data_IF_716799525798
#
_entry.id   IF_716799525798
#
_cell.length_a   1.000
_cell.length_b   1.000
_cell.length_c   1.000
_cell.angle_alpha   90.00
_cell.angle_beta   90.00
_cell.angle_gamma   90.00
#
_symmetry.space_group_name_H-M   'P 1'
#
loop_
_entity.id
_entity.type
_entity.pdbx_description
1 polymer ?
#
# COMPACT_ATOMS: atom_id res chain seq x y z
N UNK A 1 -33.50 79.35 4.31
CA UNK A 1 -32.18 79.02 3.32
C UNK A 1 -30.84 78.87 4.38
N UNK A 2 -30.40 79.83 4.73
CA UNK A 2 -28.98 78.81 5.68
C UNK A 2 -29.22 78.10 6.33
N UNK A 3 -30.24 78.27 7.33
CA UNK A 3 -30.53 77.03 9.05
C UNK A 3 -31.15 76.20 8.30
N UNK A 4 -31.93 75.98 6.52
CA UNK A 4 -32.47 74.69 6.47
C UNK A 4 -31.12 73.96 6.04
N UNK A 5 -30.31 74.49 4.91
CA UNK A 5 -29.11 73.53 4.44
C UNK A 5 -28.60 73.39 5.63
N UNK A 6 -28.29 73.83 6.77
CA UNK A 6 -27.96 73.44 7.99
C UNK A 6 -28.37 71.95 8.22
N UNK A 7 -29.55 72.25 8.77
CA UNK A 7 -30.24 70.84 9.09
C UNK A 7 -30.03 69.38 8.60
N UNK A 8 -30.37 69.82 6.83
CA UNK A 8 -30.23 69.25 5.72
C UNK A 8 -28.65 68.25 5.88
N UNK A 9 -27.81 69.27 6.03
CA UNK A 9 -26.30 68.75 5.94
C UNK A 9 -26.11 67.80 7.30
N UNK A 10 -26.81 67.71 8.41
CA UNK A 10 -26.80 67.56 9.86
C UNK A 10 -27.35 66.17 9.28
N UNK A 11 -28.34 66.05 8.95
CA UNK A 11 -29.35 64.85 8.75
C UNK A 11 -28.40 63.65 7.68
N UNK A 12 -27.74 64.38 6.61
CA UNK A 12 -26.93 63.67 5.77
C UNK A 12 -25.34 63.02 6.61
N UNK A 13 -25.02 63.81 7.50
CA UNK A 13 -23.66 63.46 8.04
C UNK A 13 -24.23 62.39 9.43
N UNK A 14 -25.51 62.36 9.92
CA UNK A 14 -25.80 61.17 10.93
C UNK A 14 -26.24 60.18 9.95
N UNK A 15 -26.80 60.08 8.80
CA UNK A 15 -26.58 58.78 7.93
C UNK A 15 -25.40 58.00 7.33
N UNK A 16 -24.65 59.08 6.86
CA UNK A 16 -22.87 58.47 6.72
C UNK A 16 -22.21 58.55 7.99
N UNK A 17 -22.67 58.57 9.32
CA UNK A 17 -21.88 58.07 10.38
C UNK A 17 -22.64 56.75 10.46
N UNK A 18 -23.47 56.88 10.40
CA UNK A 18 -23.95 55.39 10.42
C UNK A 18 -23.43 53.97 9.67
N UNK A 19 -23.58 54.72 8.12
CA UNK A 19 -23.13 54.08 7.57
C UNK A 19 -21.45 53.57 7.81
N UNK A 20 -20.57 54.46 8.38
CA UNK A 20 -19.16 53.96 8.54
C UNK A 20 -19.03 53.05 9.72
N UNK A 21 -20.23 53.40 10.86
CA UNK A 21 -20.29 51.95 11.77
C UNK A 21 -20.80 50.15 10.98
N UNK A 22 -21.60 50.53 10.12
CA UNK A 22 -22.05 49.38 9.70
C UNK A 22 -20.72 49.10 8.81
N UNK A 23 -20.16 49.56 8.15
CA UNK A 23 -19.10 48.95 6.97
C UNK A 23 -17.22 48.97 7.97
N UNK A 24 -17.10 49.05 9.11
CA UNK A 24 -16.55 48.88 10.29
C UNK A 24 -16.80 47.48 10.85
N UNK A 25 -18.08 47.30 10.73
CA UNK A 25 -18.58 45.58 11.22
C UNK A 25 -18.67 44.48 10.31
N UNK A 26 -18.59 45.31 9.16
CA UNK A 26 -18.62 44.47 8.01
C UNK A 26 -17.22 43.89 7.57
N UNK A 27 -15.96 44.73 7.79
CA UNK A 27 -14.66 44.80 7.95
C UNK A 27 -14.55 43.60 9.35
N UNK A 28 -14.72 43.76 10.07
CA UNK A 28 -14.43 42.69 11.45
C UNK A 28 -15.25 41.78 10.84
N UNK A 29 -15.83 41.25 10.57
CA UNK A 29 -16.67 40.26 9.75
C UNK A 29 -15.62 39.19 8.68
N UNK A 30 -15.18 40.24 7.95
CA UNK A 30 -14.69 39.82 6.85
C UNK A 30 -13.24 38.86 7.16
N UNK A 31 -12.41 40.08 8.41
CA UNK A 31 -11.25 39.20 9.02
C UNK A 31 -11.71 38.00 9.57
N UNK A 32 -12.42 38.06 10.66
CA UNK A 32 -12.78 36.60 11.04
C UNK A 32 -13.11 35.64 10.02
N UNK A 33 -13.84 36.20 9.26
CA UNK A 33 -13.67 34.81 8.16
C UNK A 33 -12.78 34.09 7.67
N UNK A 34 -11.76 35.30 7.22
CA UNK A 34 -10.54 35.31 6.61
C UNK A 34 -9.78 34.26 7.32
N UNK A 35 -9.61 34.66 9.23
CA UNK A 35 -9.02 33.79 9.81
C UNK A 35 -9.72 32.43 10.05
N UNK A 36 -10.53 32.31 9.72
CA UNK A 36 -11.67 31.16 9.97
C UNK A 36 -11.08 30.29 8.87
N UNK A 37 -10.87 30.65 7.41
CA UNK A 37 -10.58 30.13 6.41
C UNK A 37 -9.27 29.44 6.28
N UNK A 38 -8.22 30.22 7.15
CA UNK A 38 -6.60 29.93 7.49
C UNK A 38 -6.64 28.61 8.49
N UNK A 39 -7.59 28.91 9.37
CA UNK A 39 -7.54 27.51 10.08
C UNK A 39 -8.17 26.29 9.79
N UNK A 40 -9.20 26.31 9.24
CA UNK A 40 -9.84 25.36 8.39
C UNK A 40 -8.84 24.54 7.74
N UNK A 41 -8.01 25.50 6.47
CA UNK A 41 -6.79 24.36 6.09
C UNK A 41 -6.14 24.02 6.20
N UNK A 42 -5.25 24.79 7.61
CA UNK A 42 -4.22 24.53 8.56
C UNK A 42 -4.94 22.68 9.01
N UNK A 43 -6.10 22.53 9.46
CA UNK A 43 -6.67 21.35 9.93
C UNK A 43 -6.96 20.31 9.02
N UNK A 44 -7.14 20.80 7.69
CA UNK A 44 -7.37 19.97 6.58
C UNK A 44 -5.93 19.23 6.29
N UNK A 45 -5.18 20.41 6.02
CA UNK A 45 -3.29 19.81 5.70
C UNK A 45 -3.31 18.75 6.67
N UNK A 46 -3.38 19.27 8.03
CA UNK A 46 -2.69 18.40 8.62
C UNK A 46 -3.61 16.31 8.82
N UNK A 47 -4.86 16.66 8.49
CA UNK A 47 -5.81 15.21 8.57
C UNK A 47 -5.11 14.98 6.80
N UNK A 48 -5.09 15.26 6.19
CA UNK A 48 -4.18 14.79 4.77
C UNK A 48 -2.93 14.03 5.19
N UNK A 49 -2.32 14.96 6.09
CA UNK A 49 -0.89 14.40 6.13
C UNK A 49 -0.86 13.11 7.31
N UNK A 50 -1.62 13.02 7.86
CA UNK A 50 -1.78 12.11 8.58
C UNK A 50 -2.42 10.95 8.34
N UNK A 51 -3.53 10.61 6.92
CA UNK A 51 -3.46 9.89 6.30
C UNK A 51 -2.68 9.11 5.22
N UNK A 52 -1.86 10.09 4.46
CA UNK A 52 -1.06 10.33 3.75
C UNK A 52 0.43 9.00 4.79
N UNK A 53 0.21 9.12 6.07
CA UNK A 53 1.47 8.74 6.82
C UNK A 53 0.99 7.17 7.23
N UNK A 54 -0.52 7.12 7.24
CA UNK A 54 -1.00 5.70 8.01
C UNK A 54 -1.18 4.63 6.67
N UNK A 55 -1.19 5.62 5.30
CA UNK A 55 -1.41 4.29 4.20
C UNK A 55 0.13 4.30 4.00
N UNK A 56 0.89 5.36 4.18
CA UNK A 56 2.53 4.62 4.12
C UNK A 56 2.83 3.74 4.85
N UNK A 57 2.77 4.09 6.49
CA UNK A 57 3.00 2.75 7.15
C UNK A 57 2.57 1.64 7.13
N UNK A 58 1.31 1.53 6.41
CA UNK A 58 0.91 -0.26 6.32
C UNK A 58 1.31 -0.40 5.09
N UNK A 59 1.47 0.05 3.91
CA UNK A 59 2.62 -0.49 2.97
C UNK A 59 3.62 -0.83 3.50
N UNK A 60 4.55 -0.08 4.08
CA UNK A 60 5.88 -0.13 4.73
C UNK A 60 5.54 -1.72 5.51
N UNK A 61 4.58 -1.78 6.48
CA UNK A 61 5.11 -2.75 7.47
C UNK A 61 4.35 -4.06 6.51
N UNK A 62 3.87 -4.33 5.18
CA UNK A 62 3.33 -5.52 4.46
C UNK A 62 4.54 -5.74 3.88
N UNK A 63 5.35 -4.77 3.64
CA UNK A 63 7.25 -4.68 2.89
C UNK A 63 7.83 -5.88 3.28
N UNK A 64 7.84 -5.15 5.05
CA UNK A 64 8.93 -5.98 5.80
C UNK A 64 8.71 -7.18 6.42
N UNK A 65 7.42 -7.60 6.47
CA UNK A 65 6.62 -8.88 6.75
C UNK A 65 7.03 -9.88 5.27
N UNK A 66 6.88 -9.22 4.17
CA UNK A 66 7.06 -10.43 3.02
C UNK A 66 8.90 -10.08 2.78
N UNK A 67 9.50 -9.64 3.08
CA UNK A 67 11.10 -9.77 3.67
C UNK A 67 11.22 -10.65 4.66
N UNK A 68 10.26 -10.69 5.50
CA UNK A 68 10.63 -11.67 6.54
C UNK A 68 10.51 -13.03 6.49
N UNK A 69 9.10 -13.36 5.59
CA UNK A 69 8.96 -14.19 5.24
C UNK A 69 9.48 -15.44 4.14
N UNK A 70 10.11 -14.45 3.19
CA UNK A 70 11.07 -14.78 2.17
C UNK A 70 12.71 -14.89 3.17
N UNK A 71 13.01 -14.55 3.80
CA UNK A 71 14.26 -15.34 4.52
C UNK A 71 14.17 -16.12 5.32
N UNK A 72 13.01 -16.15 6.05
CA UNK A 72 12.50 -17.31 6.73
C UNK A 72 12.34 -18.88 5.96
N UNK A 73 11.58 -18.75 4.76
CA UNK A 73 11.59 -19.81 3.63
C UNK A 73 13.04 -20.10 3.02
N UNK A 74 13.69 -19.33 2.89
CA UNK A 74 14.92 -19.31 2.18
C UNK A 74 15.83 -20.27 2.81
N UNK A 75 15.83 -19.86 4.53
CA UNK A 75 17.13 -20.50 5.38
C UNK A 75 16.40 -21.61 5.88
N UNK A 76 15.11 -22.05 6.02
CA UNK A 76 14.52 -23.43 5.78
C UNK A 76 14.93 -24.27 5.02
N UNK A 77 14.74 -24.07 3.44
CA UNK A 77 15.60 -24.47 2.68
C UNK A 77 16.85 -24.92 2.58
N UNK A 78 17.21 -24.08 2.38
CA UNK A 78 18.82 -23.95 2.69
C UNK A 78 19.54 -24.84 4.33
N UNK A 79 18.94 -24.69 5.30
CA UNK A 79 19.11 -25.65 6.29
C UNK A 79 18.78 -26.98 6.06
N UNK A 80 17.92 -27.54 5.16
CA UNK A 80 17.46 -28.70 5.03
C UNK A 80 18.45 -29.32 3.77
N UNK A 81 18.79 -28.60 2.88
CA UNK A 81 20.00 -28.92 1.89
C UNK A 81 21.20 -29.27 2.95
N UNK A 82 21.36 -28.29 3.29
CA UNK A 82 22.90 -28.85 4.25
C UNK A 82 22.62 -29.84 4.72
N UNK A 83 21.96 -30.28 5.91
CA UNK A 83 21.40 -31.51 6.47
C UNK A 83 21.45 -32.58 5.40
N UNK A 84 21.47 -32.32 4.60
CA UNK A 84 21.61 -33.38 3.38
C UNK A 84 23.01 -33.86 2.83
N UNK A 85 23.57 -32.46 2.46
CA UNK A 85 24.87 -32.32 2.19
C UNK A 85 25.95 -33.22 3.22
N UNK A 86 25.51 -32.86 4.29
CA UNK A 86 26.32 -32.98 5.63
C UNK A 86 26.24 -34.93 5.34
N UNK A 87 24.97 -35.31 5.83
CA UNK A 87 24.90 -36.92 4.93
C UNK A 87 25.38 -37.81 4.08
N UNK A 88 25.07 -36.99 3.13
CA UNK A 88 26.09 -37.32 1.92
C UNK A 88 27.74 -37.40 1.97
N UNK A 89 28.08 -36.36 2.46
CA UNK A 89 29.57 -35.99 2.97
C UNK A 89 30.37 -37.11 4.12
N UNK A 90 29.32 -37.85 4.67
CA UNK A 90 29.87 -38.81 5.84
C UNK A 90 29.37 -40.04 4.94
N UNK A 91 28.53 -40.37 3.90
CA UNK A 91 27.92 -41.36 3.25
C UNK A 91 29.39 -41.36 2.13
N UNK A 92 29.97 -40.59 1.80
CA UNK A 92 30.75 -41.02 0.32
C UNK A 92 32.46 -41.19 1.67
N UNK A 93 32.75 -40.56 2.83
CA UNK A 93 33.93 -40.83 4.04
C UNK A 93 33.89 -42.25 4.17
N UNK A 94 32.56 -42.83 4.27
CA UNK A 94 32.58 -44.71 4.49
C UNK A 94 32.72 -45.47 3.71
N UNK A 95 32.28 -44.67 2.32
CA UNK A 95 32.44 -45.47 1.16
C UNK A 95 33.94 -45.69 0.80
N UNK A 96 34.69 -44.16 1.10
CA UNK A 96 36.13 -43.80 0.52
C UNK A 96 36.89 -44.72 0.90
N UNK A 97 36.60 -44.59 2.66
CA UNK A 97 37.57 -45.67 3.47
C UNK A 97 37.57 -47.37 3.31
N UNK A 98 36.04 -47.71 3.14
CA UNK A 98 35.94 -49.07 2.57
C UNK A 98 36.63 -49.40 1.61
N UNK A 99 36.54 -48.89 0.55
CA UNK A 99 37.39 -49.07 -0.56
C UNK A 99 38.85 -49.13 -0.84
N UNK A 100 39.40 -48.13 0.31
CA UNK A 100 40.69 -48.18 0.49
C UNK A 100 41.08 -49.14 1.65
N UNK A 101 40.43 -49.69 2.15
CA UNK A 101 40.30 -50.49 3.36
C UNK A 101 40.87 -52.06 3.19
N UNK A 102 39.73 -52.37 1.43
CA UNK A 102 39.48 -53.62 0.85
C UNK A 102 40.66 -53.94 -0.53
N UNK A 103 40.72 -52.62 -0.65
CA UNK A 103 41.78 -52.50 -2.15
C UNK A 103 43.38 -53.19 -1.11
N UNK A 104 43.41 -52.18 -0.22
CA UNK A 104 45.07 -52.75 0.42
C UNK A 104 44.81 -53.94 0.80
N UNK A 105 44.14 -54.66 1.58
CA UNK A 105 43.87 -55.97 1.78
C UNK A 105 43.64 -56.95 0.90
N UNK A 106 43.26 -56.63 -0.38
CA UNK A 106 43.34 -57.64 -1.73
C UNK A 106 44.87 -57.45 -2.30
N UNK A 107 45.43 -56.00 -2.11
CA UNK A 107 47.24 -56.00 -2.97
C UNK A 107 48.14 -56.35 -1.89
N UNK A 108 47.99 -56.34 -1.00
CA UNK A 108 48.98 -56.55 0.36
C UNK A 108 48.54 -57.71 1.53
N UNK A 109 47.29 -58.16 1.79
CA UNK A 109 46.90 -59.18 2.45
C UNK A 109 46.99 -60.65 1.93
N UNK A 110 47.55 -61.36 2.98
CA UNK A 110 48.05 -62.46 2.99
C UNK A 110 46.61 -63.52 2.76
N UNK A 111 46.26 -64.59 1.78
CA UNK A 111 45.30 -65.65 1.18
C UNK A 111 44.64 -65.68 2.75
N UNK A 112 45.02 -66.32 3.87
CA UNK A 112 44.94 -66.87 5.04
C UNK A 112 43.83 -65.43 6.16
N UNK A 113 44.90 -64.22 5.42
CA UNK A 113 44.19 -62.78 6.22
C UNK A 113 42.76 -63.00 5.77
N UNK A 114 42.89 -62.99 4.21
CA UNK A 114 41.64 -62.54 3.40
C UNK A 114 40.29 -63.70 3.64
N UNK A 115 40.75 -65.13 3.95
CA UNK A 115 39.98 -65.91 4.47
C UNK A 115 39.33 -66.18 5.29
N UNK A 116 40.16 -65.39 6.44
CA UNK A 116 39.65 -65.16 7.87
C UNK A 116 38.61 -64.33 8.08
N UNK A 117 38.85 -62.68 7.30
CA UNK A 117 38.08 -61.57 7.19
C UNK A 117 36.95 -61.47 6.35
N UNK A 118 36.93 -62.43 5.32
CA UNK A 118 36.12 -62.39 4.34
C UNK A 118 34.62 -62.48 4.72
N UNK A 119 34.22 -63.10 5.45
CA UNK A 119 32.53 -62.67 6.20
C UNK A 119 32.61 -60.91 6.20
N UNK A 120 33.10 -60.80 7.23
CA UNK A 120 33.24 -59.60 7.60
C UNK A 120 32.90 -58.44 6.36
N UNK A 121 33.80 -58.89 5.73
CA UNK A 121 34.29 -57.34 4.56
C UNK A 121 33.11 -57.82 3.49
N UNK A 122 32.66 -58.81 3.25
CA UNK A 122 31.76 -59.32 2.34
C UNK A 122 30.07 -58.51 3.11
N UNK A 123 29.70 -58.82 4.42
CA UNK A 123 29.04 -57.95 4.64
C UNK A 123 28.70 -56.36 4.96
N UNK A 124 30.03 -56.07 5.14
CA UNK A 124 30.36 -54.37 5.21
C UNK A 124 30.01 -53.96 4.03
N UNK A 125 30.48 -54.19 2.88
CA UNK A 125 30.29 -54.16 1.60
C UNK A 125 28.99 -54.16 1.01
N UNK A 126 28.51 -55.25 1.66
CA UNK A 126 26.83 -55.73 1.04
C UNK A 126 26.29 -54.42 1.97
N UNK A 127 25.97 -54.16 3.41
CA UNK A 127 25.75 -52.57 3.71
C UNK A 127 25.59 -51.32 3.15
N UNK A 128 27.47 -51.32 2.84
CA UNK A 128 27.27 -50.23 1.61
C UNK A 128 26.77 -49.81 0.88
N UNK A 129 26.71 -50.72 -0.03
CA UNK A 129 26.35 -51.07 -1.55
C UNK A 129 24.72 -51.13 -1.10
N UNK A 130 23.74 -51.67 -0.43
CA UNK A 130 22.35 -51.69 -0.13
C UNK A 130 22.05 -50.38 0.57
N UNK A 131 23.02 -49.43 1.14
CA UNK A 131 22.14 -48.32 1.52
C UNK A 131 21.88 -46.92 0.54
N UNK A 132 20.94 -46.57 0.78
CA UNK A 132 20.36 -45.19 -0.40
C UNK A 132 21.12 -44.41 0.03
N UNK A 133 21.31 -43.45 -0.83
CA UNK A 133 21.57 -41.63 -0.59
C UNK A 133 20.19 -41.47 -1.08
N UNK A 134 19.97 -40.36 0.05
CA UNK A 134 18.90 -39.51 -0.61
C UNK A 134 19.56 -38.09 -1.32
N UNK A 135 19.72 -38.26 -2.54
CA UNK A 135 20.93 -37.66 -3.42
C UNK A 135 19.32 -36.01 -3.79
N UNK A 136 19.60 -35.08 -3.31
CA UNK A 136 18.44 -33.90 -4.59
C UNK A 136 18.06 -33.87 -5.58
N UNK A 137 17.64 -33.97 -6.26
CA UNK A 137 17.10 -34.35 -7.82
C UNK A 137 17.62 -33.16 -8.26
N UNK A 138 18.67 -32.62 -9.06
CA UNK A 138 19.24 -31.70 -9.69
C UNK A 138 18.13 -30.57 -10.57
N UNK A 139 17.25 -31.70 -11.39
CA UNK A 139 16.42 -31.24 -12.16
C UNK A 139 14.71 -30.14 -11.67
N UNK A 140 15.26 -30.15 -10.25
CA UNK A 140 14.21 -29.79 -9.69
C UNK A 140 14.55 -28.14 -9.15
N UNK A 141 14.04 -26.82 -9.53
CA UNK A 141 14.93 -25.62 -9.27
C UNK A 141 14.02 -25.26 -8.05
N UNK A 142 14.72 -24.55 -7.21
CA UNK A 142 14.02 -23.73 -5.87
C UNK A 142 13.04 -22.97 -6.77
N UNK A 143 12.04 -23.01 -6.79
CA UNK A 143 10.91 -21.76 -7.44
C UNK A 143 10.42 -20.99 -6.05
N UNK A 144 10.88 -19.77 -5.96
CA UNK A 144 10.41 -18.58 -5.52
C UNK A 144 9.60 -17.20 -6.28
N UNK A 145 8.36 -16.90 -5.86
CA UNK A 145 7.63 -15.94 -6.58
C UNK A 145 7.27 -15.09 -5.57
N UNK A 146 6.73 -13.81 -5.66
CA UNK A 146 6.15 -12.91 -5.16
C UNK A 146 4.90 -12.44 -6.58
N UNK A 147 3.88 -13.02 -5.47
CA UNK A 147 2.19 -12.68 -6.46
C UNK A 147 2.29 -10.85 -6.28
N UNK A 148 2.01 -10.69 -7.24
CA UNK A 148 1.74 -9.03 -7.46
C UNK A 148 0.14 -9.04 -8.57
N UNK A 149 -0.27 -9.49 -8.75
CA UNK A 149 -2.05 -9.43 -9.50
C UNK A 149 -2.57 -8.45 -8.35
N UNK A 150 -2.54 -8.17 -7.30
CA UNK A 150 -3.32 -7.11 -6.48
C UNK A 150 -3.06 -5.95 -6.78
N UNK A 151 -2.33 -5.08 -7.32
CA UNK A 151 -1.34 -4.20 -7.01
C UNK A 151 -1.53 -2.85 -7.89
N UNK A 152 -2.72 -3.47 -9.14
CA UNK A 152 -3.49 -2.49 -10.33
C UNK A 152 -4.02 -2.22 -9.47
N UNK A 153 -5.21 -3.24 -8.72
CA UNK A 153 -6.62 -2.65 -7.77
C UNK A 153 -5.93 -1.60 -6.87
N UNK A 154 -4.78 -1.71 -5.67
CA UNK A 154 -4.84 -1.19 -5.20
C UNK A 154 -4.15 0.41 -5.50
N UNK A 155 -3.69 0.30 -6.70
CA UNK A 155 -3.17 1.75 -7.72
C UNK A 155 -4.53 2.37 -7.58
N UNK A 156 -5.61 1.49 -8.08
CA UNK A 156 -7.43 2.30 -8.46
C UNK A 156 -7.69 2.40 -6.97
N UNK A 157 -7.55 2.21 -5.96
CA UNK A 157 -7.84 2.19 -5.04
C UNK A 157 -7.43 3.42 -4.21
N UNK A 158 -6.21 3.67 -4.47
CA UNK A 158 -5.93 4.64 -3.57
C UNK A 158 -5.78 6.05 -4.57
N UNK A 159 -6.30 6.06 -5.93
CA UNK A 159 -6.45 6.91 -6.90
C UNK A 159 -7.77 8.19 -6.18
N UNK A 160 -8.49 7.14 -6.03
CA UNK A 160 -9.98 7.80 -5.20
C UNK A 160 -10.23 7.62 -3.71
N UNK A 161 -8.90 7.38 -3.20
CA UNK A 161 -8.70 8.20 -1.29
C UNK A 161 -9.04 9.96 -1.81
N UNK A 162 -9.87 10.07 -1.12
CA UNK A 162 -10.27 11.83 -0.25
C UNK A 162 -10.67 12.22 -1.34
N UNK A 163 -11.31 13.01 -0.95
CA UNK A 163 -12.44 14.06 -1.89
C UNK A 163 -12.07 15.57 -0.90
N UNK A 164 -11.20 16.73 -1.35
CA UNK A 164 -12.10 17.62 -0.82
C UNK A 164 -13.53 18.83 -0.84
N UNK A 165 -14.49 18.79 0.27
CA UNK A 165 -15.76 19.14 0.18
C UNK A 165 -15.45 20.44 0.64
N UNK A 166 -15.95 21.77 -0.28
CA UNK A 166 -16.16 23.35 0.35
C UNK A 166 -17.48 23.58 -0.03
N UNK A 167 -17.96 23.99 1.35
CA UNK A 167 -19.62 24.26 1.19
C UNK A 167 -20.68 23.81 0.15
N UNK A 168 -20.18 22.43 1.07
CA UNK A 168 -21.38 21.61 0.00
C UNK A 168 -20.94 21.03 -1.56
N UNK A 169 -19.46 21.42 -1.66
CA UNK A 169 -18.81 21.05 -3.06
C UNK A 169 -17.79 20.44 -3.00
N UNK A 170 -18.09 19.24 -3.86
CA UNK A 170 -16.70 18.35 -3.96
C UNK A 170 -15.77 18.88 -4.94
N UNK A 171 -14.06 19.24 -4.59
CA UNK A 171 -13.29 19.40 -5.58
C UNK A 171 -12.29 17.79 -5.80
N UNK A 172 -12.79 17.70 -7.18
CA UNK A 172 -11.94 16.90 -7.44
C UNK A 172 -10.92 17.29 -8.97
N UNK A 173 -9.84 16.82 -8.95
CA UNK A 173 -8.54 17.18 -9.41
C UNK A 173 -9.35 16.65 -11.09
N UNK A 174 -9.24 17.96 -12.05
CA UNK A 174 -9.58 17.61 -13.57
C UNK A 174 -8.67 16.55 -14.15
N UNK A 175 -7.98 16.03 -14.12
CA UNK A 175 -7.33 14.79 -14.20
C UNK A 175 -7.57 13.10 -14.56
N UNK A 176 -8.75 13.12 -13.86
CA UNK A 176 -9.24 11.63 -13.86
C UNK A 176 -10.89 11.88 -14.58
N UNK A 177 -11.08 12.60 -15.42
CA UNK A 177 -11.80 12.60 -16.40
C UNK A 177 -11.68 12.12 -18.04
N UNK A 178 -11.28 10.21 -17.73
CA UNK A 178 -11.71 9.54 -18.93
C UNK A 178 -13.03 8.82 -18.47
N UNK A 179 -13.79 9.31 -19.52
CA UNK A 179 -14.86 8.05 -19.53
C UNK A 179 -16.49 8.14 -19.19
N UNK A 180 -17.15 8.70 -19.09
CA UNK A 180 -18.48 7.57 -19.93
C UNK A 180 -19.33 9.15 -20.01
N UNK A 181 -19.62 10.03 -21.15
CA UNK A 181 -20.37 10.18 -22.09
C UNK A 181 -21.58 9.42 -22.21
N UNK A 182 -22.64 9.62 -21.38
CA UNK A 182 -24.31 9.91 -21.32
C UNK A 182 -24.55 11.17 -21.91
N UNK A 183 -25.10 11.32 -22.89
CA UNK A 183 -25.70 12.38 -23.69
C UNK A 183 -26.88 12.02 -23.32
N UNK A 184 -28.10 12.86 -22.75
CA UNK A 184 -29.36 13.16 -23.06
C UNK A 184 -29.86 14.39 -23.18
N UNK A 185 -29.90 14.77 -24.45
CA UNK A 185 -30.99 16.02 -24.96
C UNK A 185 -32.07 15.17 -25.18
N UNK A 186 -33.34 15.51 -25.22
CA UNK A 186 -34.18 16.29 -26.38
C UNK A 186 -34.81 16.90 -26.82
N UNK A 187 -34.61 17.05 -27.96
CA UNK A 187 -35.15 18.42 -28.96
C UNK A 187 -36.08 18.71 -28.36
N UNK A 188 -37.07 19.66 -29.24
CA UNK A 188 -38.43 20.55 -28.83
C UNK A 188 -39.86 20.02 -29.23
N UNK A 189 -40.68 20.42 -28.49
CA UNK A 189 -42.22 20.70 -29.45
C UNK A 189 -43.39 19.68 -27.98
N UNK A 190 -44.16 20.67 -27.22
CA UNK A 190 -45.07 20.78 -27.10
C UNK A 190 -45.35 21.46 -25.72
N UNK A 191 -46.16 22.37 -25.88
CA UNK A 191 -46.49 23.25 -25.01
C UNK A 191 -47.00 22.86 -23.41
N UNK A 192 -46.33 24.11 -22.35
CA UNK A 192 -47.00 23.91 -21.35
C UNK A 192 -46.38 25.21 -20.69
N UNK A 193 -47.50 26.89 -20.65
CA UNK A 193 -46.59 27.50 -20.10
C UNK A 193 -46.54 27.40 -18.18
N UNK A 194 -45.23 27.78 -17.62
CA UNK A 194 -45.35 27.60 -16.09
C UNK A 194 -46.21 28.87 -15.32
N UNK A 195 -47.10 28.46 -14.46
CA UNK A 195 -47.63 29.43 -13.02
C UNK A 195 -47.27 30.56 -13.28
N UNK A 196 -47.29 31.71 -12.46
CA UNK A 196 -47.15 32.91 -12.66
C UNK A 196 -46.42 32.47 -11.12
N UNK A 197 -45.53 33.37 -10.58
CA UNK A 197 -44.95 33.57 -8.97
C UNK A 197 -46.14 34.40 -7.96
N UNK A 198 -46.60 33.83 -6.81
CA UNK A 198 -47.27 34.51 -6.24
C UNK A 198 -46.56 36.56 -5.67
N UNK A 199 -47.90 36.88 -5.30
CA UNK A 199 -47.54 38.45 -5.09
C UNK A 199 -46.65 38.69 -3.80
N UNK A 200 -46.28 39.66 -3.43
CA UNK A 200 -45.33 40.06 -2.67
C UNK A 200 -46.21 40.60 -1.37
N UNK A 201 -45.62 40.51 0.02
CA UNK A 201 -46.61 40.38 0.91
C UNK A 201 -46.93 42.45 1.08
N UNK A 202 -47.92 42.50 1.78
CA UNK A 202 -48.41 44.07 1.80
C UNK A 202 -46.78 44.44 2.96
N UNK A 203 -46.78 46.06 2.95
CA UNK A 203 -45.50 46.94 4.01
C UNK A 203 -46.31 46.78 5.36
N UNK A 204 -45.51 46.74 6.28
CA UNK A 204 -45.93 46.94 7.54
C UNK A 204 -46.91 47.78 8.46
N UNK A 205 -47.36 48.24 9.15
CA UNK A 205 -48.13 49.74 9.33
C UNK A 205 -47.13 50.65 10.39
#
# INVERSE_FOLDING_TARGET
MAVETRQLIKGLLSEVSYKRVLLKSAMKVIDDRQNLICEKKKKVTQEITEMVKLLTNAINLRGKQLAYKLNEVCEAKQKTLNEKKVTLEQLSRLTDHCIEFVNNGLTTGSDMALLSSKANVMHHLQRIKSRRADIPNPEIPVRIALNSDKIADLAKVVQNIGSLMVDGRHYQNPSSSSSSSSRSAPSPGDGAVPPPPPPPPPPPP
#
